data_IF_860230292931
#
_entry.id   IF_860230292931
#
_cell.length_a   1.000
_cell.length_b   1.000
_cell.length_c   1.000
_cell.angle_alpha   90.00
_cell.angle_beta   90.00
_cell.angle_gamma   90.00
#
_symmetry.space_group_name_H-M   'P 1'
#
loop_
_entity.id
_entity.type
_entity.pdbx_description
1 polymer ?
#
# COMPACT_ATOMS: atom_id res chain seq x y z
N UNK A 1 -17.13 11.43 -30.34
CA UNK A 1 -17.04 10.64 -29.22
C UNK A 1 -15.23 10.87 -29.13
N UNK A 2 -14.87 11.56 -28.23
CA UNK A 2 -13.65 11.71 -27.57
C UNK A 2 -13.17 10.85 -27.05
N UNK A 3 -12.19 9.76 -28.01
CA UNK A 3 -10.84 8.71 -27.71
C UNK A 3 -10.41 9.88 -26.62
N UNK A 4 -10.35 9.26 -25.36
CA UNK A 4 -9.89 9.92 -24.13
C UNK A 4 -8.06 8.86 -24.88
N UNK A 5 -6.94 9.63 -24.95
CA UNK A 5 -6.19 9.23 -25.42
C UNK A 5 -5.48 8.88 -24.09
N UNK A 6 -5.14 7.61 -23.56
CA UNK A 6 -4.31 7.51 -22.59
C UNK A 6 -3.17 7.68 -21.99
N UNK A 7 -2.76 8.99 -21.60
CA UNK A 7 -1.52 9.99 -21.31
C UNK A 7 -0.70 8.82 -20.48
N UNK A 8 0.57 8.52 -21.19
CA UNK A 8 1.28 7.20 -20.31
C UNK A 8 1.48 7.93 -18.95
N UNK A 9 0.86 7.83 -17.84
CA UNK A 9 1.56 8.04 -16.33
C UNK A 9 2.90 7.92 -16.86
N UNK A 10 3.82 8.45 -16.79
CA UNK A 10 5.08 8.29 -16.56
C UNK A 10 5.28 7.09 -15.16
N UNK A 11 5.90 5.77 -15.70
CA UNK A 11 6.58 4.54 -14.31
C UNK A 11 7.01 5.63 -13.78
N UNK A 12 7.79 6.75 -13.87
CA UNK A 12 8.00 7.50 -12.06
C UNK A 12 7.33 7.90 -11.16
N UNK A 13 6.21 8.61 -11.65
CA UNK A 13 5.07 8.98 -11.07
C UNK A 13 3.74 7.64 -10.69
N UNK A 14 3.81 6.71 -11.37
CA UNK A 14 3.55 5.33 -10.84
C UNK A 14 3.77 4.67 -9.64
N UNK A 15 5.26 4.21 -9.58
CA UNK A 15 6.47 4.30 -8.73
C UNK A 15 6.05 4.98 -7.48
N UNK A 16 6.29 6.38 -7.45
CA UNK A 16 6.09 7.25 -6.04
C UNK A 16 4.57 6.59 -6.01
N UNK A 17 3.78 6.59 -6.54
CA UNK A 17 2.36 6.68 -5.74
C UNK A 17 2.31 5.53 -4.84
N UNK A 18 3.14 4.29 -5.90
CA UNK A 18 2.93 3.07 -4.87
C UNK A 18 3.93 2.66 -3.80
N UNK A 19 5.23 3.53 -3.98
CA UNK A 19 6.38 3.73 -2.90
C UNK A 19 5.22 4.44 -1.33
N UNK A 20 4.67 5.60 -1.72
CA UNK A 20 3.83 6.03 -0.63
C UNK A 20 2.73 5.33 -0.65
N UNK A 21 1.76 4.61 -1.39
CA UNK A 21 1.00 3.88 -0.74
C UNK A 21 1.90 2.52 0.39
N UNK A 22 2.25 1.75 -0.29
CA UNK A 22 2.89 0.66 0.54
C UNK A 22 3.33 1.55 2.37
N UNK A 23 3.96 2.46 2.30
CA UNK A 23 5.02 2.99 3.39
C UNK A 23 3.46 3.38 4.32
N UNK A 24 2.66 3.97 3.88
CA UNK A 24 1.03 4.16 4.32
C UNK A 24 0.38 3.05 5.13
N UNK A 25 0.44 1.60 4.35
CA UNK A 25 0.01 0.49 4.53
C UNK A 25 1.31 -0.02 6.06
N UNK A 26 2.16 0.14 5.47
CA UNK A 26 3.48 -0.54 6.26
C UNK A 26 2.83 0.50 7.79
N UNK A 27 3.11 1.86 7.41
CA UNK A 27 2.72 2.43 8.67
C UNK A 27 1.26 2.09 9.59
N UNK A 28 0.33 1.76 9.06
CA UNK A 28 -1.43 1.21 9.84
C UNK A 28 -0.38 0.26 9.92
N UNK A 29 -0.05 -1.24 9.76
CA UNK A 29 0.01 -2.42 10.23
C UNK A 29 1.08 -2.19 11.39
N UNK A 30 2.09 -1.21 11.21
CA UNK A 30 2.90 -1.29 12.82
C UNK A 30 2.23 -0.41 13.63
N UNK A 31 1.55 0.67 13.45
CA UNK A 31 0.70 1.16 14.62
C UNK A 31 -0.37 0.21 15.13
N UNK A 32 -0.76 -0.61 14.24
CA UNK A 32 -1.71 -1.56 14.70
C UNK A 32 -1.13 -2.76 15.97
N UNK A 33 0.27 -3.27 15.67
CA UNK A 33 1.22 -3.97 16.36
C UNK A 33 1.54 -3.44 17.48
N UNK A 34 1.66 -1.93 17.48
CA UNK A 34 1.86 -1.31 19.07
C UNK A 34 1.03 -1.18 19.68
N UNK A 35 -0.60 -1.86 19.40
CA UNK A 35 -1.77 -1.37 20.16
C UNK A 35 -2.04 -2.91 20.66
N UNK A 36 -2.74 -2.93 22.19
CA UNK A 36 -2.70 -4.55 22.34
C UNK A 36 -4.21 -4.47 22.35
N UNK A 37 -4.78 -4.62 20.84
CA UNK A 37 -5.74 -5.30 20.45
C UNK A 37 -6.04 -6.35 20.02
N UNK A 38 -7.38 -7.25 20.98
CA UNK A 38 -7.79 -8.54 20.70
C UNK A 38 -8.35 -8.82 19.31
N UNK A 39 -7.87 -10.14 18.69
CA UNK A 39 -8.00 -10.40 17.52
C UNK A 39 -9.65 -10.36 17.00
N UNK A 40 -10.50 -10.28 17.69
CA UNK A 40 -11.93 -9.99 17.96
C UNK A 40 -11.74 -8.17 17.55
N UNK A 41 -11.07 -7.41 18.01
CA UNK A 41 -11.49 -6.08 17.80
C UNK A 41 -10.90 -5.74 16.11
N UNK A 42 -9.97 -6.51 15.89
CA UNK A 42 -9.43 -5.81 14.29
C UNK A 42 -10.39 -6.47 13.26
N UNK A 43 -11.05 -6.06 12.23
CA UNK A 43 -11.86 -6.13 11.38
C UNK A 43 -10.88 -7.73 10.41
N UNK A 44 -10.72 -8.56 10.65
CA UNK A 44 -9.89 -9.73 10.19
C UNK A 44 -9.84 -9.64 8.82
N UNK A 45 -11.13 -9.56 7.92
CA UNK A 45 -11.25 -9.52 6.77
C UNK A 45 -10.82 -8.70 5.85
N UNK A 46 -11.09 -7.34 6.53
CA UNK A 46 -10.62 -6.49 5.90
C UNK A 46 -9.38 -5.99 6.51
N UNK A 47 -8.39 -6.12 7.55
CA UNK A 47 -6.95 -6.43 7.42
C UNK A 47 -6.58 -7.25 6.25
N UNK A 48 -6.74 -8.89 6.03
CA UNK A 48 -6.37 -9.39 4.71
C UNK A 48 -6.63 -8.99 3.02
N UNK A 49 -7.66 -7.98 3.60
CA UNK A 49 -7.54 -7.22 2.53
C UNK A 49 -6.76 -6.09 1.71
N UNK A 50 -6.28 -5.58 3.07
CA UNK A 50 -4.83 -4.64 2.74
C UNK A 50 -3.38 -5.40 2.88
N UNK A 51 -3.51 -6.64 3.58
CA UNK A 51 -2.42 -7.35 3.12
C UNK A 51 -1.90 -7.35 1.84
N UNK A 52 -3.30 -8.43 0.98
CA UNK A 52 -3.46 -8.59 0.07
C UNK A 52 -2.78 -8.05 -0.97
N UNK A 53 -3.44 -6.26 -1.05
CA UNK A 53 -3.39 -5.14 -1.37
C UNK A 53 -1.37 -4.70 -1.55
N UNK A 54 -1.34 -4.74 -0.18
CA UNK A 54 0.13 -4.58 -0.14
C UNK A 54 1.01 -5.65 -1.06
N UNK A 55 0.83 -7.07 -1.01
CA UNK A 55 1.40 -7.82 -2.08
C UNK A 55 1.32 -7.37 -3.49
N UNK A 56 0.06 -7.01 -3.63
CA UNK A 56 -0.40 -6.74 -5.29
C UNK A 56 0.37 -5.19 -5.62
N UNK A 57 0.90 -4.65 -5.05
CA UNK A 57 1.59 -3.16 -5.07
C UNK A 57 3.20 -3.73 -5.00
N UNK A 58 3.57 -4.23 -4.35
CA UNK A 58 4.83 -5.14 -3.77
C UNK A 58 5.47 -5.76 -5.15
N UNK A 59 4.19 -6.10 -6.08
CA UNK A 59 4.72 -7.23 -7.08
C UNK A 59 4.65 -5.76 -8.25
N UNK A 60 3.71 -4.91 -8.40
CA UNK A 60 3.76 -4.07 -9.05
C UNK A 60 5.24 -3.21 -9.06
N UNK A 61 5.46 -2.74 -8.19
CA UNK A 61 6.92 -2.25 -7.73
C UNK A 61 8.35 -3.21 -8.42
N UNK A 62 8.12 -4.31 -8.53
CA UNK A 62 8.84 -5.66 -9.15
C UNK A 62 8.74 -5.07 -10.39
N UNK A 63 7.33 -5.37 -11.32
CA UNK A 63 7.36 -5.56 -12.22
C UNK A 63 7.81 -4.28 -13.27
N UNK A 64 7.67 -3.09 -12.19
CA UNK A 64 8.06 -1.49 -12.92
C UNK A 64 9.94 -2.01 -12.74
N UNK A 65 10.59 -2.65 -12.41
CA UNK A 65 11.93 -2.91 -12.77
C UNK A 65 12.00 -3.86 -13.94
N UNK A 66 11.24 -4.25 -13.85
CA UNK A 66 11.39 -5.72 -14.86
C UNK A 66 11.01 -5.55 -16.07
N UNK A 67 9.95 -4.60 -16.44
CA UNK A 67 8.72 -4.44 -17.12
C UNK A 67 9.48 -4.41 -18.79
N UNK A 68 10.74 -4.67 -18.75
CA UNK A 68 11.46 -4.60 -20.37
C UNK A 68 11.56 -6.36 -20.78
N UNK A 69 10.55 -6.18 -21.49
CA UNK A 69 9.92 -7.33 -22.69
C UNK A 69 9.06 -8.22 -22.20
N UNK A 70 8.34 -8.32 -21.17
CA UNK A 70 7.51 -9.47 -20.64
C UNK A 70 6.33 -9.76 -20.16
N UNK A 71 5.74 -8.13 -19.77
CA UNK A 71 4.33 -7.80 -19.70
C UNK A 71 3.91 -7.07 -20.29
N UNK A 72 2.22 -7.12 -20.55
CA UNK A 72 1.48 -6.34 -21.30
C UNK A 72 1.21 -4.62 -19.91
N UNK A 73 2.60 -3.60 -19.73
CA UNK A 73 2.58 -3.24 -18.75
C UNK A 73 1.18 -1.87 -18.71
N UNK A 74 0.40 -1.93 -19.79
CA UNK A 74 -0.61 -0.93 -20.01
C UNK A 74 -2.01 -1.63 -18.82
N UNK A 75 -2.14 -2.73 -19.18
CA UNK A 75 -3.06 -3.39 -18.26
C UNK A 75 -2.81 -3.56 -16.96
N UNK A 76 -1.67 -4.19 -16.38
CA UNK A 76 -1.66 -3.93 -15.00
C UNK A 76 -1.31 -2.42 -14.41
N UNK A 77 -0.37 -1.57 -15.18
CA UNK A 77 -0.85 -0.33 -14.68
C UNK A 77 -2.24 0.33 -14.54
N UNK A 78 -2.96 0.14 -14.98
CA UNK A 78 -4.62 0.44 -15.49
C UNK A 78 -5.23 -0.42 -13.93
N UNK A 79 -4.83 -1.32 -13.54
CA UNK A 79 -5.67 -1.91 -12.72
C UNK A 79 -4.88 -1.52 -11.36
N UNK A 80 -3.51 -1.74 -11.25
CA UNK A 80 -2.80 -0.97 -10.09
C UNK A 80 -3.13 0.41 -10.10
N UNK A 81 -3.09 0.94 -10.93
CA UNK A 81 -3.90 2.38 -10.72
C UNK A 81 -5.37 2.47 -10.06
N UNK A 82 -6.05 2.03 -10.10
CA UNK A 82 -7.56 1.66 -10.06
C UNK A 82 -7.07 1.29 -8.45
N UNK A 83 -6.71 0.30 -7.94
CA UNK A 83 -6.68 -0.07 -7.05
C UNK A 83 -5.55 0.91 -5.74
N UNK A 84 -5.02 1.84 -6.17
CA UNK A 84 -4.31 3.35 -5.59
C UNK A 84 -5.31 3.92 -5.38
N UNK A 85 -6.34 4.24 -6.50
CA UNK A 85 -7.65 5.46 -6.03
C UNK A 85 -8.48 4.73 -4.83
N UNK A 86 -8.51 3.09 -5.13
CA UNK A 86 -9.38 3.07 -4.15
C UNK A 86 -9.13 2.59 -2.31
N UNK A 87 -7.67 3.21 -2.42
CA UNK A 87 -6.84 2.65 -1.04
C UNK A 87 -7.29 3.38 -0.10
N UNK A 88 -7.71 5.02 0.31
CA UNK A 88 -8.28 5.70 0.58
C UNK A 88 -9.59 5.39 1.45
N UNK A 89 -10.73 5.27 0.52
CA UNK A 89 -11.25 4.21 1.33
C UNK A 89 -11.52 3.14 1.69
N UNK A 90 -10.91 2.12 1.29
CA UNK A 90 -10.33 1.18 2.22
C UNK A 90 -9.80 1.22 3.52
N UNK A 91 -8.95 2.35 3.47
CA UNK A 91 -8.30 2.36 4.69
C UNK A 91 -9.20 2.84 5.91
N UNK A 92 -9.87 4.04 5.08
CA UNK A 92 -10.88 4.55 5.76
C UNK A 92 -12.33 3.61 6.53
N UNK A 93 -12.92 2.70 5.73
CA UNK A 93 -13.76 1.63 5.65
C UNK A 93 -13.19 1.02 7.17
N UNK A 94 -11.82 -0.14 6.77
CA UNK A 94 -10.91 -0.38 8.03
C UNK A 94 -10.75 0.20 9.10
N UNK A 95 -10.55 1.07 9.09
CA UNK A 95 -10.51 2.11 10.26
C UNK A 95 -11.54 3.06 10.98
N UNK A 96 -13.05 2.74 10.80
CA UNK A 96 -14.30 3.16 10.74
C UNK A 96 -14.83 1.15 11.59
N UNK A 97 -14.27 0.49 11.56
CA UNK A 97 -14.69 -0.84 11.59
C UNK A 97 -13.88 -1.38 13.08
N UNK A 98 -12.62 -0.77 13.25
CA UNK A 98 -11.89 -1.08 14.49
C UNK A 98 -12.75 -0.73 15.86
N UNK A 99 -11.83 -1.21 16.77
CA UNK A 99 -13.15 -1.31 17.95
C UNK A 99 -12.44 0.04 18.67
N UNK A 100 -13.97 1.24 18.95
CA UNK A 100 -14.02 2.73 19.36
C UNK A 100 -12.91 2.92 20.24
N UNK A 101 -12.09 2.14 20.96
CA UNK A 101 -10.70 3.00 21.73
C UNK A 101 -9.63 2.70 20.63
N UNK A 102 -9.39 2.77 19.68
CA UNK A 102 -8.62 2.36 18.63
C UNK A 102 -8.56 3.88 17.74
N UNK A 103 -10.18 4.52 17.57
CA UNK A 103 -10.01 5.59 16.92
C UNK A 103 -9.50 6.66 17.50
N UNK A 104 -9.05 7.08 18.92
CA UNK A 104 -7.95 8.14 19.36
C UNK A 104 -6.61 7.66 19.33
N UNK A 105 -6.49 6.48 19.17
CA UNK A 105 -4.74 6.14 19.78
C UNK A 105 -4.10 6.05 17.85
N UNK A 106 -4.77 5.47 17.54
CA UNK A 106 -4.33 4.86 15.89
C UNK A 106 -3.64 6.06 15.07
N UNK A 107 -4.74 7.20 14.71
CA UNK A 107 -4.12 8.03 13.77
C UNK A 107 -2.73 8.45 14.41
N UNK A 108 -2.74 8.94 15.55
CA UNK A 108 -1.41 9.37 16.00
C UNK A 108 -0.56 8.61 16.63
N UNK A 109 -0.42 6.95 16.29
CA UNK A 109 0.57 5.92 15.68
C UNK A 109 1.14 5.81 14.65
N UNK A 110 -0.02 5.75 13.95
CA UNK A 110 0.28 5.73 12.11
C UNK A 110 1.19 7.25 11.54
N UNK A 111 0.85 8.18 12.18
CA UNK A 111 1.37 9.48 11.93
C UNK A 111 2.65 8.95 12.10
N UNK A 112 2.68 9.18 14.09
CA UNK A 112 4.48 9.30 14.03
C UNK A 112 5.56 7.45 13.25
N UNK A 113 5.23 6.67 13.43
CA UNK A 113 5.07 5.77 12.27
C UNK A 113 5.98 5.81 10.91
N UNK A 114 4.74 6.99 10.51
CA UNK A 114 5.54 6.76 9.30
C UNK A 114 6.47 7.78 9.13
N UNK A 115 6.30 9.17 9.64
CA UNK A 115 7.24 10.13 10.28
C UNK A 115 8.80 9.42 10.10
N UNK A 116 8.84 7.82 10.99
CA UNK A 116 9.97 7.33 11.53
C UNK A 116 10.26 6.44 10.33
N UNK A 117 9.56 6.18 9.26
CA UNK A 117 9.54 4.94 7.58
C UNK A 117 10.78 5.35 7.69
N UNK A 118 11.90 4.54 6.66
CA UNK A 118 12.93 4.67 5.60
C UNK A 118 11.83 4.87 4.97
N UNK A 119 12.32 5.94 4.03
CA UNK A 119 11.79 5.45 2.21
C UNK A 119 12.13 4.11 1.26
N UNK A 120 13.03 3.47 1.70
CA UNK A 120 13.62 2.31 1.18
C UNK A 120 12.72 0.62 1.85
N UNK A 121 12.24 1.30 3.00
CA UNK A 121 10.56 -0.02 3.54
C UNK A 121 9.66 0.22 2.63
N UNK A 122 9.46 0.96 1.98
CA UNK A 122 8.62 0.63 0.32
C UNK A 122 8.86 -0.44 -0.44
N UNK A 123 10.20 -0.99 -0.29
CA UNK A 123 10.47 -2.34 -1.18
C UNK A 123 10.28 -3.49 -0.13
N UNK A 124 10.13 -3.68 0.88
CA UNK A 124 9.89 -4.70 1.93
C UNK A 124 9.16 -5.77 1.18
N UNK A 125 10.02 -7.07 0.79
CA UNK A 125 9.05 -7.88 0.79
C UNK A 125 9.09 -7.79 -1.10
N UNK A 126 10.60 -7.01 -1.77
CA UNK A 126 10.69 -6.80 -3.24
C UNK A 126 11.76 -7.54 -3.20
N UNK A 127 11.79 -8.32 -4.28
CA UNK A 127 13.11 -9.39 -4.86
C UNK A 127 14.09 -8.27 -5.23
N UNK A 128 15.31 -8.33 -4.80
CA UNK A 128 16.22 -7.35 -5.11
C UNK A 128 16.47 -6.22 -4.50
N UNK A 129 15.15 -5.69 -4.23
CA UNK A 129 15.17 -4.55 -3.50
C UNK A 129 15.14 -3.89 -1.83
N UNK A 130 14.54 -5.50 -1.51
CA UNK A 130 14.08 -5.36 0.17
C UNK A 130 15.23 -5.11 1.16
N UNK A 131 15.11 -3.86 1.62
CA UNK A 131 16.32 -3.39 2.76
C UNK A 131 17.16 -4.72 3.44
N UNK A 132 15.93 -5.76 3.70
CA UNK A 132 16.22 -6.58 4.78
C UNK A 132 17.28 -7.58 4.01
N UNK A 133 17.33 -7.95 3.09
CA UNK A 133 18.26 -8.60 2.26
C UNK A 133 19.26 -8.15 1.52
N UNK A 134 20.21 -6.88 2.52
CA UNK A 134 21.32 -6.61 2.25
C UNK A 134 22.36 -7.26 3.07
#
# INVERSE_FOLDING_TARGET
MMRRIPIPIPTTVLRTRLENARLDLLALFRALDRMDLLPAEIPQKLLRRLFELDADYAEALWALDHAAGRLNPWAMLRDTLAALDQLPDRLAQFRKRLAPRAHSTLPTLEQSVRQSLDPREAYNMVPGRDPQNR
#
